data_IF_281838949773
#
_entry.id   IF_281838949773
#
_cell.length_a   1.000
_cell.length_b   1.000
_cell.length_c   1.000
_cell.angle_alpha   90.00
_cell.angle_beta   90.00
_cell.angle_gamma   90.00
#
_symmetry.space_group_name_H-M   'P 1'
#
loop_
_entity.id
_entity.type
_entity.pdbx_description
1 polymer ?
#
# COMPACT_ATOMS: atom_id res chain seq x y z
N UNK A 1 -33.35 4.54 -5.04
CA UNK A 1 -32.12 5.42 -6.12
C UNK A 1 -31.49 6.28 -4.59
N UNK A 2 -30.66 6.32 -4.41
CA UNK A 2 -29.88 7.23 -3.27
C UNK A 2 -29.77 8.55 -3.61
N UNK A 3 -30.42 9.82 -2.87
CA UNK A 3 -30.52 10.90 -2.83
C UNK A 3 -29.39 11.31 -3.35
N UNK A 4 -29.18 12.49 -3.99
CA UNK A 4 -27.87 13.16 -4.98
C UNK A 4 -26.97 13.35 -4.23
N UNK A 5 -27.37 13.85 -2.88
CA UNK A 5 -25.81 14.46 -2.14
C UNK A 5 -25.10 13.02 -1.71
N UNK A 6 -25.74 12.14 -1.49
CA UNK A 6 -25.25 10.97 -0.43
C UNK A 6 -24.35 10.05 -1.96
N UNK A 7 -25.12 9.86 -3.09
CA UNK A 7 -24.32 10.02 -4.64
C UNK A 7 -23.27 10.71 -4.70
N UNK A 8 -22.93 11.92 -4.83
CA UNK A 8 -22.14 13.04 -4.93
C UNK A 8 -20.63 12.10 -3.87
N UNK A 9 -20.79 12.16 -2.53
CA UNK A 9 -19.81 11.73 -1.80
C UNK A 9 -19.66 10.10 -2.41
N UNK A 10 -20.55 9.04 -2.60
CA UNK A 10 -20.18 8.26 -2.84
C UNK A 10 -18.93 7.89 -4.29
N UNK A 11 -19.47 9.01 -5.11
CA UNK A 11 -18.17 9.18 -6.56
C UNK A 11 -17.23 9.49 -5.85
N UNK A 12 -17.06 10.62 -5.27
CA UNK A 12 -16.03 11.68 -4.38
C UNK A 12 -15.20 10.23 -3.80
N UNK A 13 -15.70 9.61 -2.91
CA UNK A 13 -15.02 8.66 -2.22
C UNK A 13 -14.29 7.67 -3.10
N UNK A 14 -14.54 7.27 -4.45
CA UNK A 14 -14.33 6.14 -5.33
C UNK A 14 -13.26 6.42 -5.66
N UNK A 15 -13.72 8.28 -6.46
CA UNK A 15 -12.56 8.75 -7.66
C UNK A 15 -11.46 8.79 -6.37
N UNK A 16 -11.37 9.33 -5.19
CA UNK A 16 -10.06 9.76 -4.90
C UNK A 16 -9.65 8.50 -4.25
N UNK A 17 -10.26 7.46 -3.30
CA UNK A 17 -9.70 6.27 -3.14
C UNK A 17 -8.62 5.91 -4.89
N UNK A 18 -9.48 5.49 -6.36
CA UNK A 18 -8.56 5.04 -7.35
C UNK A 18 -7.34 6.70 -7.80
N UNK A 19 -7.66 7.23 -7.58
CA UNK A 19 -6.27 8.39 -7.39
C UNK A 19 -5.17 8.55 -6.50
N UNK A 20 -5.50 8.05 -5.49
CA UNK A 20 -4.27 7.39 -4.71
C UNK A 20 -4.03 6.32 -5.01
N UNK A 21 -4.77 5.21 -5.10
CA UNK A 21 -4.00 4.52 -5.40
C UNK A 21 -3.67 4.54 -7.09
N UNK A 22 -3.77 4.91 -7.94
CA UNK A 22 -3.08 5.06 -9.21
C UNK A 22 -1.34 6.50 -8.87
N UNK A 23 -1.91 7.59 -7.78
CA UNK A 23 -0.54 7.81 -7.46
C UNK A 23 0.64 7.00 -7.32
N UNK A 24 -0.01 6.27 -5.97
CA UNK A 24 1.39 4.97 -5.67
C UNK A 24 1.66 4.12 -6.70
N UNK A 25 0.45 3.58 -7.64
CA UNK A 25 0.99 2.79 -8.57
C UNK A 25 1.76 3.46 -10.04
N UNK A 26 1.76 5.04 -10.05
CA UNK A 26 2.77 5.33 -10.69
C UNK A 26 4.15 5.53 -10.57
N UNK A 27 4.61 5.79 -9.67
CA UNK A 27 5.59 5.20 -9.54
C UNK A 27 6.57 3.62 -9.22
N UNK A 28 5.62 2.70 -8.92
CA UNK A 28 5.94 1.63 -9.21
C UNK A 28 5.84 1.25 -10.47
N UNK A 29 5.02 1.59 -11.28
CA UNK A 29 5.13 1.65 -13.40
C UNK A 29 6.46 2.23 -13.73
N UNK A 30 6.85 3.44 -13.29
CA UNK A 30 7.85 4.36 -13.63
C UNK A 30 8.82 3.12 -13.19
N UNK A 31 9.43 2.56 -12.35
CA UNK A 31 10.29 1.60 -11.99
C UNK A 31 10.40 0.03 -12.42
N UNK A 32 9.34 -0.14 -13.23
CA UNK A 32 9.36 -1.64 -13.82
C UNK A 32 9.01 -2.60 -12.78
N UNK A 33 8.06 -2.04 -11.83
CA UNK A 33 7.91 -2.71 -10.71
C UNK A 33 6.26 -3.72 -11.40
N UNK A 34 6.29 -5.06 -10.59
CA UNK A 34 5.18 -5.83 -11.62
C UNK A 34 3.92 -5.61 -10.91
N UNK A 35 4.03 -4.99 -10.04
CA UNK A 35 2.49 -4.24 -9.38
C UNK A 35 2.51 -2.39 -9.96
N UNK A 36 1.41 -2.55 -10.82
CA UNK A 36 1.22 -0.98 -11.32
C UNK A 36 0.05 0.34 -11.13
N UNK A 37 -0.23 0.93 -11.90
CA UNK A 37 -1.29 1.66 -11.28
C UNK A 37 -2.19 1.63 -11.56
N UNK A 38 -2.65 0.59 -12.34
CA UNK A 38 -3.95 -0.46 -12.73
C UNK A 38 -4.42 -1.24 -11.58
N UNK A 39 -3.11 -1.39 -10.97
CA UNK A 39 -3.78 -3.13 -9.81
C UNK A 39 -3.77 -2.22 -8.89
N UNK A 40 -3.13 -1.43 -8.28
CA UNK A 40 -3.04 -0.41 -6.88
C UNK A 40 -4.20 0.26 -7.04
N UNK A 41 -5.10 0.62 -8.51
CA UNK A 41 -6.04 1.57 -8.18
C UNK A 41 -7.34 0.89 -7.79
N UNK A 42 -7.20 -0.29 -8.82
CA UNK A 42 -8.19 -1.27 -8.31
C UNK A 42 -8.65 -1.85 -6.91
N UNK A 43 -7.63 -2.21 -6.20
CA UNK A 43 -7.33 -2.66 -4.91
C UNK A 43 -8.16 -1.42 -3.90
N UNK A 44 -7.40 -0.43 -4.25
CA UNK A 44 -7.86 1.05 -3.39
C UNK A 44 -9.51 0.84 -3.20
N UNK A 45 -9.72 0.81 -4.92
CA UNK A 45 -11.16 1.03 -5.28
C UNK A 45 -12.19 0.43 -4.70
N UNK A 46 -11.68 -1.71 -4.28
CA UNK A 46 -11.95 -2.20 -4.06
C UNK A 46 -12.45 -2.16 -2.56
N UNK A 47 -10.99 -1.84 -1.76
CA UNK A 47 -11.23 -1.69 -0.51
C UNK A 47 -12.33 -0.73 -0.47
N UNK A 48 -12.42 0.25 -0.95
CA UNK A 48 -13.30 1.64 -0.54
C UNK A 48 -14.92 1.44 -0.65
N UNK A 49 -15.25 0.48 -1.73
CA UNK A 49 -15.84 -0.16 -2.43
C UNK A 49 -16.84 -1.11 -0.72
N UNK A 50 -16.29 -1.80 -0.51
CA UNK A 50 -16.85 -2.82 0.45
C UNK A 50 -16.62 -2.49 1.68
N UNK A 51 -15.82 -1.36 2.00
CA UNK A 51 -15.95 -0.15 3.02
C UNK A 51 -17.84 0.34 3.27
N UNK A 52 -17.53 0.51 1.94
CA UNK A 52 -18.67 1.51 2.06
C UNK A 52 -20.24 0.75 2.46
N UNK A 53 -20.27 -0.83 1.40
CA UNK A 53 -21.19 -1.49 1.43
C UNK A 53 -21.44 -1.56 2.66
N UNK A 54 -20.55 -1.56 3.66
CA UNK A 54 -20.73 -2.30 5.14
C UNK A 54 -21.26 -0.91 6.18
N UNK A 55 -21.08 0.04 5.35
CA UNK A 55 -21.71 1.31 6.02
C UNK A 55 -23.44 1.32 5.49
N UNK A 56 -24.00 0.45 4.55
CA UNK A 56 -25.28 0.53 3.84
C UNK A 56 -25.14 2.23 2.66
N UNK A 57 -24.11 3.02 2.50
CA UNK A 57 -23.69 3.97 1.57
C UNK A 57 -24.16 5.04 2.58
N UNK A 58 -24.58 4.69 4.06
CA UNK A 58 -25.09 5.77 4.81
C UNK A 58 -23.88 7.73 5.30
N UNK A 59 -24.59 8.71 5.51
CA UNK A 59 -23.40 9.30 5.57
C UNK A 59 -23.46 10.00 7.34
N UNK A 60 -23.97 8.53 7.90
CA UNK A 60 -23.92 8.47 9.44
C UNK A 60 -22.52 8.63 10.23
N UNK A 61 -22.10 9.65 10.99
CA UNK A 61 -20.95 9.30 11.53
C UNK A 61 -20.79 8.00 11.80
N UNK A 62 -19.66 6.97 12.11
CA UNK A 62 -19.00 5.72 13.10
C UNK A 62 -19.50 5.82 14.26
N UNK A 63 -20.40 5.46 14.37
CA UNK A 63 -21.03 4.76 15.40
C UNK A 63 -19.98 3.30 15.13
N UNK A 64 -19.37 3.17 16.34
CA UNK A 64 -18.99 1.81 16.42
C UNK A 64 -19.62 0.64 15.50
N UNK A 65 -19.18 0.58 14.23
CA UNK A 65 -20.04 -0.45 13.41
C UNK A 65 -19.48 -2.01 13.76
N UNK A 66 -19.84 -3.05 14.08
CA UNK A 66 -19.66 -4.24 14.27
C UNK A 66 -18.96 -4.75 12.87
N UNK A 67 -19.90 -4.38 11.57
CA UNK A 67 -19.99 -4.95 10.56
C UNK A 67 -19.21 -4.35 9.53
N UNK A 68 -18.63 -2.98 9.57
CA UNK A 68 -17.10 -2.20 9.12
C UNK A 68 -15.95 -2.91 9.38
N UNK A 69 -15.73 -3.16 10.97
CA UNK A 69 -14.93 -3.69 11.78
C UNK A 69 -14.77 -5.31 11.10
N UNK A 70 -15.71 -6.14 10.54
CA UNK A 70 -15.40 -7.29 9.67
C UNK A 70 -15.44 -7.50 8.47
N UNK A 71 -15.92 -6.43 7.82
CA UNK A 71 -15.41 -5.86 6.41
C UNK A 71 -13.87 -5.56 6.62
N UNK A 72 -13.40 -4.75 7.17
CA UNK A 72 -11.74 -4.27 7.50
C UNK A 72 -10.93 -5.33 7.65
N UNK A 73 -11.16 -6.45 8.88
CA UNK A 73 -10.48 -7.40 8.68
C UNK A 73 -10.42 -8.93 7.33
N UNK A 74 -11.93 -8.51 6.80
CA UNK A 74 -11.97 -9.48 5.13
C UNK A 74 -10.97 -8.81 4.57
N UNK A 75 -11.42 -7.97 4.33
CA UNK A 75 -10.32 -7.28 3.34
C UNK A 75 -8.90 -7.16 3.50
N UNK A 76 -8.27 -7.51 4.99
CA UNK A 76 -6.85 -7.02 4.83
C UNK A 76 -6.40 -8.88 4.80
N UNK A 77 -7.32 -9.54 5.41
CA UNK A 77 -7.09 -10.69 4.90
C UNK A 77 -6.89 -11.40 3.75
N UNK A 78 -7.84 -10.77 2.40
CA UNK A 78 -7.81 -10.92 1.54
C UNK A 78 -6.45 -10.59 0.54
N UNK A 79 -5.95 -9.19 0.97
CA UNK A 79 -4.93 -8.70 0.59
C UNK A 79 -3.59 -8.98 1.06
N UNK A 80 -3.66 -10.21 2.23
CA UNK A 80 -2.73 -10.87 2.92
C UNK A 80 -2.13 -11.79 1.72
N UNK A 81 -3.27 -12.49 1.23
CA UNK A 81 -3.19 -13.68 -0.12
C UNK A 81 -2.69 -12.90 -1.11
N UNK A 82 -2.77 -11.78 -1.90
CA UNK A 82 -2.56 -11.01 -2.66
C UNK A 82 -0.77 -10.92 -2.79
N UNK A 83 -0.64 -10.12 -1.26
CA UNK A 83 0.81 -9.90 -1.21
C UNK A 83 1.73 -11.07 -1.31
N UNK A 84 1.24 -12.05 -0.60
CA UNK A 84 1.87 -13.34 -0.60
C UNK A 84 2.42 -13.72 -2.19
N UNK A 85 1.04 -13.77 -2.97
CA UNK A 85 1.40 -14.01 -4.49
C UNK A 85 2.35 -13.47 -5.23
N UNK A 86 3.09 -11.89 -4.57
CA UNK A 86 3.71 -11.24 -5.17
C UNK A 86 5.25 -12.02 -4.73
N UNK A 87 5.42 -12.27 -3.22
CA UNK A 87 6.73 -12.17 -2.71
C UNK A 87 6.93 -13.63 -4.00
N UNK A 88 8.64 -13.85 -3.65
CA UNK A 88 9.27 -15.17 -4.93
C UNK A 88 10.69 -15.08 -4.51
N UNK A 89 10.68 -16.57 -3.42
CA UNK A 89 12.26 -16.92 -3.25
C UNK A 89 12.58 -17.37 -4.29
N UNK A 90 13.72 -16.99 -4.48
CA UNK A 90 14.92 -17.67 -5.79
C UNK A 90 15.42 -18.65 -4.53
N UNK A 91 15.74 -19.56 -4.81
CA UNK A 91 16.47 -20.80 -3.88
C UNK A 91 17.98 -20.79 -4.25
N UNK A 92 18.09 -20.59 -5.74
CA UNK A 92 19.41 -20.41 -6.06
C UNK A 92 20.56 -19.07 -5.64
N UNK A 93 19.56 -18.16 -5.16
CA UNK A 93 20.58 -16.56 -4.88
C UNK A 93 20.37 -16.28 -3.51
N UNK A 94 19.68 -17.15 -2.40
CA UNK A 94 19.37 -17.04 -1.60
C UNK A 94 18.55 -15.52 -1.39
N UNK A 95 17.69 -15.50 -1.96
CA UNK A 95 17.40 -13.52 -2.12
C UNK A 95 15.50 -13.65 -2.38
N UNK A 96 14.85 -13.21 -1.68
CA UNK A 96 13.50 -12.76 -1.85
C UNK A 96 13.34 -11.69 -2.31
N UNK A 97 12.67 -11.48 -3.19
CA UNK A 97 12.14 -10.57 -4.36
C UNK A 97 10.62 -10.06 -3.57
N UNK A 98 10.00 -8.99 -3.94
CA UNK A 98 8.87 -8.91 -3.92
C UNK A 98 7.95 -8.10 -2.19
N UNK A 99 9.08 -8.27 -1.19
CA UNK A 99 8.48 -7.58 -0.26
C UNK A 99 8.13 -6.12 -0.23
N UNK A 100 8.52 -5.38 -0.73
CA UNK A 100 8.09 -3.62 -0.92
C UNK A 100 6.94 -3.49 -1.65
N UNK A 101 6.47 -4.70 -2.42
CA UNK A 101 5.26 -4.73 -3.76
C UNK A 101 4.23 -5.28 -2.52
N UNK A 102 4.31 -6.43 -2.25
CA UNK A 102 3.35 -6.79 -1.03
C UNK A 102 2.94 -5.95 0.03
N UNK A 103 3.88 -4.87 0.48
CA UNK A 103 3.48 -4.18 1.83
C UNK A 103 2.96 -2.59 1.05
N UNK A 104 3.23 -2.57 -0.67
CA UNK A 104 2.59 -1.46 -1.44
C UNK A 104 1.22 -1.89 -1.33
N UNK A 105 0.93 -3.00 -1.58
CA UNK A 105 -0.29 -3.60 -1.99
C UNK A 105 -1.07 -3.29 -0.99
N UNK A 106 -0.74 -3.78 0.54
CA UNK A 106 -1.12 -4.05 1.43
C UNK A 106 -1.27 -2.46 2.33
N UNK A 107 -1.25 -1.55 1.93
CA UNK A 107 -1.11 -0.29 2.46
C UNK A 107 -1.62 0.67 1.45
N UNK A 108 -1.99 0.51 0.16
CA UNK A 108 -2.59 1.07 -0.82
C UNK A 108 -4.43 0.38 -0.39
N UNK A 109 -4.56 -0.61 -0.01
CA UNK A 109 -5.92 -1.12 0.55
C UNK A 109 -6.16 -0.50 1.50
N UNK A 110 -5.52 -0.57 2.81
CA UNK A 110 -5.64 0.03 4.06
C UNK A 110 -5.91 2.07 3.26
N UNK A 111 -5.64 2.48 2.75
CA UNK A 111 -5.94 3.66 2.57
C UNK A 111 -7.16 4.01 1.74
N UNK A 112 -7.63 2.83 0.53
CA UNK A 112 -8.89 2.25 0.28
C UNK A 112 -9.99 2.67 1.38
N UNK A 113 -10.15 1.48 2.43
CA UNK A 113 -10.92 1.63 3.49
C UNK A 113 -11.13 3.04 4.01
N UNK A 114 -9.96 3.88 3.78
CA UNK A 114 -9.58 5.31 4.81
C UNK A 114 -10.97 6.19 4.09
N UNK A 115 -10.54 5.66 3.10
CA UNK A 115 -11.21 6.96 1.43
C UNK A 115 -12.94 6.12 2.13
N UNK A 116 -13.22 5.32 1.70
CA UNK A 116 -14.80 4.71 2.34
C UNK A 116 -15.15 4.94 3.43
N UNK A 117 -13.94 5.28 4.21
CA UNK A 117 -14.93 5.38 5.64
C UNK A 117 -15.00 7.21 5.67
N UNK A 118 -14.82 8.02 4.87
CA UNK A 118 -14.56 9.08 4.53
C UNK A 118 -14.14 9.75 5.16
N UNK A 119 -12.90 9.49 5.84
CA UNK A 119 -11.77 10.08 6.98
C UNK A 119 -10.69 11.09 5.77
N UNK A 120 -10.84 12.15 5.44
CA UNK A 120 -10.21 12.98 4.75
C UNK A 120 -9.03 12.95 5.37
N UNK A 121 -8.82 13.89 6.21
CA UNK A 121 -7.92 14.02 7.24
C UNK A 121 -6.47 12.79 6.85
N UNK A 122 -7.54 11.65 7.26
CA UNK A 122 -6.64 10.54 7.77
C UNK A 122 -5.70 10.21 6.35
N UNK A 123 -6.82 10.37 5.51
CA UNK A 123 -6.39 9.57 4.04
C UNK A 123 -5.40 10.77 3.30
N UNK A 124 -5.43 11.81 3.36
CA UNK A 124 -4.22 12.75 2.67
C UNK A 124 -2.99 12.76 3.51
N UNK A 125 -3.27 12.59 5.22
CA UNK A 125 -1.75 12.14 6.00
C UNK A 125 -1.41 10.89 5.66
N UNK A 126 -1.68 9.84 5.64
CA UNK A 126 -1.69 8.30 5.48
C UNK A 126 -0.61 8.50 3.91
N UNK A 127 -1.63 9.08 2.55
CA UNK A 127 -0.78 9.16 1.38
C UNK A 127 0.14 10.07 1.29
N UNK A 128 0.62 10.78 2.27
CA UNK A 128 1.85 11.68 2.38
C UNK A 128 3.18 11.43 2.84
N UNK A 129 2.83 10.39 3.89
CA UNK A 129 3.29 9.42 4.62
C UNK A 129 3.82 8.25 3.77
N UNK A 130 3.11 7.95 3.15
CA UNK A 130 3.35 6.36 2.32
C UNK A 130 4.20 7.35 1.32
N UNK A 131 3.60 8.44 0.66
CA UNK A 131 4.68 8.89 -0.52
C UNK A 131 6.02 9.15 -0.13
N UNK A 132 6.02 9.97 0.74
CA UNK A 132 7.19 10.09 1.67
C UNK A 132 8.03 8.90 1.78
N UNK A 133 7.53 7.75 1.99
CA UNK A 133 8.70 6.70 2.50
C UNK A 133 9.28 5.65 1.58
N UNK A 134 7.87 5.92 0.30
CA UNK A 134 8.33 5.21 -1.32
C UNK A 134 9.58 6.15 -1.38
N UNK A 135 9.80 7.36 -1.38
CA UNK A 135 10.26 8.67 -2.27
C UNK A 135 12.18 8.37 -1.73
N UNK A 136 11.73 8.93 -0.31
CA UNK A 136 12.91 8.88 0.41
C UNK A 136 13.63 7.60 1.39
N UNK A 137 13.33 6.18 1.08
CA UNK A 137 13.54 4.87 1.71
C UNK A 137 14.70 5.28 0.36
N UNK A 138 14.27 5.25 -1.00
CA UNK A 138 14.80 5.35 -2.41
C UNK A 138 16.49 5.87 -1.65
N UNK A 139 15.64 7.44 -1.77
CA UNK A 139 17.35 7.98 -1.14
C UNK A 139 18.22 8.12 -0.44
N UNK A 140 17.74 7.32 0.71
CA UNK A 140 18.54 6.80 2.07
C UNK A 140 19.17 5.51 1.82
N UNK A 141 18.87 4.60 1.03
CA UNK A 141 19.51 3.33 0.89
C UNK A 141 20.00 4.13 -0.80
N UNK A 142 20.36 4.99 -1.42
CA UNK A 142 21.39 5.13 -2.35
C UNK A 142 22.40 5.94 -1.48
N UNK A 143 22.06 6.71 -0.50
CA UNK A 143 23.43 6.90 0.27
C UNK A 143 23.91 6.67 1.15
N UNK A 144 23.53 5.77 2.17
CA UNK A 144 23.60 4.55 2.79
C UNK A 144 24.87 3.48 2.23
N UNK A 145 24.71 3.30 0.71
CA UNK A 145 24.91 2.30 -0.18
C UNK A 145 26.55 3.38 -0.75
N UNK A 146 26.16 4.53 -1.28
CA UNK A 146 27.58 5.26 -1.49
C UNK A 146 28.73 5.32 -0.09
N UNK A 147 28.62 5.54 0.84
CA UNK A 147 28.92 5.46 2.16
C UNK A 147 29.68 4.63 2.52
N UNK A 148 28.69 3.20 2.35
CA UNK A 148 29.19 2.09 2.38
C UNK A 148 30.84 1.56 1.85
N UNK A 149 29.85 1.76 0.19
CA UNK A 149 31.09 1.91 -1.20
C UNK A 149 32.53 2.64 -0.75
N UNK A 150 32.33 3.55 0.01
CA UNK A 150 33.55 4.37 0.63
C UNK A 150 34.56 3.63 1.72
N UNK A 151 34.26 2.93 2.46
CA UNK A 151 34.84 2.58 3.73
C UNK A 151 36.04 1.01 3.11
N UNK A 152 36.78 1.10 3.70
CA UNK A 152 38.00 0.14 3.26
C UNK A 152 37.99 -1.25 2.49
N UNK A 153 38.25 -1.74 1.63
CA UNK A 153 37.75 -3.41 1.76
C UNK A 153 37.76 -4.57 2.97
N UNK A 154 38.90 -4.11 3.70
CA UNK A 154 39.30 -4.94 5.27
C UNK A 154 37.93 -4.65 5.85
N UNK A 155 37.58 -3.63 5.98
CA UNK A 155 36.52 -3.49 6.83
C UNK A 155 34.63 -4.17 6.38
N UNK A 156 34.95 -4.41 4.72
CA UNK A 156 33.89 -4.66 4.82
C UNK A 156 33.50 -6.36 4.79
N UNK A 157 35.37 -6.96 4.28
CA UNK A 157 35.54 -8.11 4.69
C UNK A 157 35.26 -8.60 6.45
N UNK A 158 35.71 -8.01 7.03
CA UNK A 158 35.40 -8.33 8.60
C UNK A 158 33.88 -8.32 9.22
N UNK A 159 33.17 -7.85 8.39
CA UNK A 159 31.65 -8.04 8.77
C UNK A 159 30.79 -8.95 7.57
N UNK A 160 32.10 -9.22 7.07
CA UNK A 160 30.96 -10.43 6.05
C UNK A 160 30.98 -11.63 7.30
N UNK A 161 30.00 -11.97 7.53
CA UNK A 161 29.10 -13.33 8.34
C UNK A 161 29.70 -14.14 7.65
N UNK A 162 30.75 -14.94 7.88
CA UNK A 162 31.46 -15.85 7.60
C UNK A 162 30.04 -17.00 6.70
N UNK A 163 29.87 -17.25 5.71
CA UNK A 163 29.17 -18.44 5.19
C UNK A 163 29.41 -19.78 5.98
N UNK A 164 28.65 -19.89 7.14
CA UNK A 164 28.79 -20.89 7.82
C UNK A 164 28.10 -22.08 6.92
N UNK A 165 28.95 -23.05 6.49
CA UNK A 165 28.59 -24.21 5.44
C UNK A 165 27.61 -25.28 6.13
#
# INVERSE_FOLDING_TARGET
MLPFPILLEVVIRMLSAVAIGCIIGLDRDLHGKPTGMKTLGLVSLGACLATMSAQGFSMQPLTANADVSRVVQGIMTGIGFLGAGVIIQNPSLNRIRGLTTAASIWVTAAVGIVCGLGLWSVALIATMILILLLTAGRVVEKALHRQWMKKPPEEREARAIPDDD
#
